data_IF_279542883761
#
_entry.id   IF_279542883761
#
_cell.length_a   1.000
_cell.length_b   1.000
_cell.length_c   1.000
_cell.angle_alpha   90.00
_cell.angle_beta   90.00
_cell.angle_gamma   90.00
#
_symmetry.space_group_name_H-M   'P 1'
#
loop_
_entity.id
_entity.type
_entity.pdbx_description
1 polymer ?
#
# COMPACT_ATOMS: atom_id res chain seq x y z
N UNK A 1 -23.26 -2.01 8.90
CA UNK A 1 -22.95 -1.64 7.75
C UNK A 1 -22.02 -0.82 7.25
N UNK A 2 -21.92 -0.62 5.99
CA UNK A 2 -21.07 0.46 5.45
C UNK A 2 -21.34 2.06 5.87
N UNK A 3 -20.15 2.54 5.93
CA UNK A 3 -21.10 4.52 6.31
C UNK A 3 -21.20 4.73 5.27
N UNK A 4 -22.13 5.98 4.87
CA UNK A 4 -22.80 6.67 4.36
C UNK A 4 -21.63 7.25 3.64
N UNK A 5 -21.55 7.10 1.73
CA UNK A 5 -20.70 7.32 0.83
C UNK A 5 -19.20 6.55 1.02
N UNK A 6 -19.48 5.44 1.81
CA UNK A 6 -17.74 4.55 1.96
C UNK A 6 -17.66 4.37 0.28
N UNK A 7 -16.09 4.19 0.39
CA UNK A 7 -15.86 3.57 -0.92
C UNK A 7 -15.07 2.29 -0.55
N UNK A 8 -14.74 1.54 -1.63
CA UNK A 8 -13.86 0.55 -1.42
C UNK A 8 -14.37 -0.94 -0.53
N UNK A 9 -15.78 -1.02 -0.80
CA UNK A 9 -16.68 -2.05 0.20
C UNK A 9 -16.16 -3.81 -0.49
N UNK A 10 -16.10 -4.40 0.31
CA UNK A 10 -15.82 -5.42 -0.20
C UNK A 10 -16.92 -6.11 -0.69
N UNK A 11 -16.73 -7.35 -1.57
CA UNK A 11 -18.13 -7.48 -2.69
C UNK A 11 -19.05 -8.55 -1.73
N UNK A 12 -18.76 -9.05 -0.74
CA UNK A 12 -19.45 -9.95 0.42
C UNK A 12 -19.97 -9.21 1.42
N UNK A 13 -19.94 -7.60 1.79
CA UNK A 13 -20.16 -7.03 2.73
C UNK A 13 -21.45 -7.12 3.19
N UNK A 14 -22.24 -7.95 4.13
CA UNK A 14 -23.08 -7.88 4.80
C UNK A 14 -23.76 -6.32 5.64
N UNK A 15 -25.16 -6.31 5.17
CA UNK A 15 -25.50 -5.01 6.16
C UNK A 15 -26.34 -4.93 7.55
N UNK A 16 -25.74 -4.74 8.61
CA UNK A 16 -25.76 -4.91 9.62
C UNK A 16 -26.84 -3.47 9.59
N UNK A 17 -28.25 -3.45 10.58
CA UNK A 17 -29.00 -2.67 11.03
C UNK A 17 -29.60 -2.83 12.72
N UNK A 18 -29.55 -1.42 13.31
CA UNK A 18 -30.24 -1.58 14.78
C UNK A 18 -30.65 -1.17 14.60
N UNK A 19 -32.00 -1.32 15.71
CA UNK A 19 -32.81 0.06 16.37
C UNK A 19 -32.65 -0.09 17.76
N UNK A 20 -33.50 0.82 18.25
CA UNK A 20 -33.39 1.30 19.54
C UNK A 20 -34.96 0.57 20.05
N UNK A 21 -35.97 -0.15 19.77
CA UNK A 21 -36.94 -0.63 19.81
C UNK A 21 -37.21 -2.08 18.96
N UNK A 22 -37.84 -3.00 19.51
CA UNK A 22 -38.17 -4.18 18.75
C UNK A 22 -39.51 -4.05 16.86
N UNK A 23 -39.13 -4.77 16.54
CA UNK A 23 -39.45 -4.39 14.98
C UNK A 23 -40.36 -5.13 14.81
N UNK A 24 -41.53 -4.98 13.56
CA UNK A 24 -42.38 -6.05 12.88
C UNK A 24 -41.53 -6.44 11.54
N UNK A 25 -40.91 -7.92 11.96
CA UNK A 25 -40.13 -8.48 10.81
C UNK A 25 -40.61 -8.36 9.69
N UNK A 26 -42.07 -8.90 9.14
CA UNK A 26 -42.37 -8.69 7.98
C UNK A 26 -42.42 -7.19 7.06
N UNK A 27 -42.87 -6.37 8.30
CA UNK A 27 -42.63 -4.96 7.83
C UNK A 27 -41.47 -4.37 6.63
N UNK A 28 -40.24 -4.68 8.07
CA UNK A 28 -38.59 -4.51 7.88
C UNK A 28 -38.47 -5.15 6.52
N UNK A 29 -38.69 -6.35 6.24
CA UNK A 29 -38.06 -6.79 5.44
C UNK A 29 -38.85 -6.64 4.20
N UNK A 30 -39.83 -6.57 3.98
CA UNK A 30 -40.97 -5.92 3.10
C UNK A 30 -40.12 -4.36 2.39
N UNK A 31 -40.07 -3.59 3.21
CA UNK A 31 -39.64 -2.06 2.85
C UNK A 31 -38.43 -1.69 3.05
N UNK A 32 -37.34 -3.31 3.27
CA UNK A 32 -35.77 -2.98 2.74
C UNK A 32 -35.55 -3.19 1.43
N UNK A 33 -34.64 -2.21 1.10
CA UNK A 33 -33.78 -2.11 -0.31
C UNK A 33 -32.60 -2.14 -0.08
N UNK A 34 -31.65 -3.16 -0.89
CA UNK A 34 -30.43 -2.84 -1.34
C UNK A 34 -30.84 -3.01 -2.41
N UNK A 35 -30.16 -1.92 -3.53
CA UNK A 35 -30.30 -1.69 -4.70
C UNK A 35 -29.29 -1.00 -5.78
N UNK A 36 -28.91 -1.09 -6.71
CA UNK A 36 -27.84 -0.53 -7.69
C UNK A 36 -28.34 0.48 -8.03
N UNK A 37 -27.48 2.02 -8.09
CA UNK A 37 -28.31 3.26 -7.93
C UNK A 37 -28.23 3.85 -9.45
N UNK A 38 -27.70 3.04 -10.70
CA UNK A 38 -27.89 3.05 -11.79
C UNK A 38 -28.99 2.00 -12.40
N UNK A 39 -29.30 0.84 -11.99
CA UNK A 39 -30.80 0.19 -11.98
C UNK A 39 -30.84 -0.61 -10.53
N UNK A 40 -32.54 0.15 -10.40
CA UNK A 40 -32.69 0.07 -9.24
C UNK A 40 -33.59 -1.42 -9.19
N UNK A 41 -32.50 -2.55 -9.21
CA UNK A 41 -32.77 -4.16 -9.17
C UNK A 41 -32.61 -4.64 -7.79
N UNK A 42 -33.30 -4.87 -6.65
CA UNK A 42 -33.06 -5.52 -5.57
C UNK A 42 -32.59 -6.67 -5.62
N UNK A 43 -31.03 -6.48 -5.00
CA UNK A 43 -30.05 -7.73 -4.65
C UNK A 43 -30.63 -8.31 -4.05
N UNK A 44 -30.75 -9.81 -4.29
CA UNK A 44 -31.08 -11.05 -3.71
C UNK A 44 -30.85 -11.32 -2.25
N UNK A 45 -30.86 -11.85 -1.00
CA UNK A 45 -30.19 -12.13 0.12
C UNK A 45 -31.13 -12.39 1.12
N UNK A 46 -30.38 -12.68 2.41
CA UNK A 46 -31.37 -13.87 3.59
C UNK A 46 -31.31 -12.30 4.52
N UNK A 47 -32.00 -12.65 5.81
CA UNK A 47 -32.68 -11.96 6.92
C UNK A 47 -31.63 -12.75 7.89
N UNK A 48 -30.94 -12.37 8.70
CA UNK A 48 -30.84 -12.96 9.93
C UNK A 48 -31.45 -11.75 11.38
N UNK A 49 -32.32 -12.15 12.20
CA UNK A 49 -33.01 -11.11 13.23
C UNK A 49 -31.88 -11.52 14.76
N UNK A 50 -32.13 -10.71 15.46
CA UNK A 50 -31.53 -11.00 16.80
C UNK A 50 -32.74 -11.64 17.61
N UNK A 51 -32.49 -12.21 18.51
CA UNK A 51 -33.52 -12.58 19.39
C UNK A 51 -34.72 -11.67 19.97
N UNK A 52 -34.33 -10.50 20.31
CA UNK A 52 -34.91 -8.98 20.53
C UNK A 52 -35.66 -8.83 19.32
N UNK A 53 -35.43 -9.14 18.38
CA UNK A 53 -35.92 -8.08 16.85
C UNK A 53 -35.59 -6.63 16.72
N UNK A 54 -34.15 -6.27 17.57
CA UNK A 54 -33.65 -5.07 17.55
C UNK A 54 -32.81 -4.40 16.75
N UNK A 55 -32.47 -5.18 15.48
CA UNK A 55 -31.82 -5.69 14.95
C UNK A 55 -32.32 -6.67 14.10
N UNK A 56 -30.73 -6.52 12.24
CA UNK A 56 -31.29 -7.75 11.78
C UNK A 56 -29.58 -7.95 10.69
N UNK A 57 -29.17 -8.81 10.50
CA UNK A 57 -27.79 -9.01 9.47
C UNK A 57 -28.76 -8.90 8.25
N UNK A 58 -27.97 -8.50 7.43
CA UNK A 58 -28.87 -9.01 5.81
C UNK A 58 -27.89 -9.38 4.89
N UNK A 59 -27.64 -10.32 4.91
CA UNK A 59 -26.56 -11.17 3.64
C UNK A 59 -26.86 -11.57 2.53
N UNK A 60 -26.39 -10.50 1.26
CA UNK A 60 -26.46 -10.52 -0.25
C UNK A 60 -26.46 -12.11 -0.58
N UNK A 61 -26.96 -12.98 -1.52
CA UNK A 61 -26.97 -14.01 -1.52
C UNK A 61 -25.71 -13.73 -2.56
N UNK A 62 -25.21 -13.02 -3.43
CA UNK A 62 -24.05 -13.48 -4.67
C UNK A 62 -23.11 -12.20 -3.98
N UNK A 63 -21.80 -12.21 -4.84
CA UNK A 63 -21.52 -11.32 -4.45
C UNK A 63 -22.14 -9.96 -5.46
N UNK A 64 -21.85 -8.82 -4.64
CA UNK A 64 -21.90 -7.81 -4.90
C UNK A 64 -21.26 -7.37 -6.42
N UNK A 65 -21.54 -6.13 -7.49
CA UNK A 65 -20.79 -5.70 -8.77
C UNK A 65 -19.55 -5.35 -8.06
N UNK A 66 -18.10 -5.28 -8.63
CA UNK A 66 -17.38 -4.44 -8.91
C UNK A 66 -17.46 -2.95 -9.25
N UNK A 67 -17.06 -1.65 -8.63
CA UNK A 67 -17.19 0.02 -8.95
C UNK A 67 -18.43 -0.01 -8.94
N UNK A 68 -19.08 -0.42 -8.20
CA UNK A 68 -20.90 -0.18 -7.88
C UNK A 68 -21.49 0.45 -6.84
N UNK A 69 -22.20 1.67 -7.25
CA UNK A 69 -23.08 2.39 -6.12
C UNK A 69 -24.15 1.70 -5.90
N UNK A 70 -24.17 1.41 -4.33
CA UNK A 70 -24.87 0.53 -3.97
C UNK A 70 -25.94 1.40 -2.93
N UNK A 71 -27.44 1.68 -3.15
CA UNK A 71 -28.48 2.23 -1.77
C UNK A 71 -28.85 1.35 -1.02
N UNK A 72 -29.03 1.66 0.45
CA UNK A 72 -29.53 0.82 1.08
C UNK A 72 -30.52 1.98 1.68
N UNK A 73 -31.84 1.53 2.09
CA UNK A 73 -32.70 2.14 2.69
C UNK A 73 -33.94 1.36 2.66
N UNK A 74 -35.04 2.17 3.19
CA UNK A 74 -36.21 1.81 3.02
C UNK A 74 -37.21 3.56 3.40
N UNK A 75 -38.14 3.61 2.76
CA UNK A 75 -39.04 4.94 2.39
C UNK A 75 -39.99 5.52 4.06
N UNK A 76 -40.43 6.45 3.97
CA UNK A 76 -41.03 6.56 5.21
C UNK A 76 -42.43 5.97 4.91
N UNK A 77 -42.96 5.35 6.33
CA UNK A 77 -44.22 4.82 6.69
C UNK A 77 -44.46 3.36 5.98
N UNK A 78 -43.19 2.74 5.60
CA UNK A 78 -42.60 1.56 4.57
C UNK A 78 -42.13 0.40 6.10
N UNK A 79 -41.61 0.86 7.60
CA UNK A 79 -41.35 -0.13 8.38
C UNK A 79 -42.01 0.12 9.53
N UNK A 80 -42.20 -0.18 10.48
CA UNK A 80 -42.76 -0.51 11.75
C UNK A 80 -42.28 -1.08 12.60
N UNK A 81 -42.62 -0.80 14.03
CA UNK A 81 -42.05 -1.44 15.54
C UNK A 81 -43.02 -2.39 15.27
N UNK A 82 -42.74 -3.49 16.03
CA UNK A 82 -43.32 -4.85 16.34
C UNK A 82 -44.88 -4.79 16.57
N UNK A 83 -45.64 -3.16 17.06
CA UNK A 83 -47.12 -3.36 17.80
C UNK A 83 -47.58 -2.19 16.97
N UNK A 84 -47.01 -2.04 15.36
CA UNK A 84 -47.01 -1.25 14.18
C UNK A 84 -47.84 0.02 14.80
N UNK A 85 -47.35 0.60 15.75
CA UNK A 85 -47.86 2.41 16.44
C UNK A 85 -46.84 3.16 15.57
N UNK A 86 -45.74 2.92 15.24
CA UNK A 86 -45.21 4.23 14.58
C UNK A 86 -44.24 3.35 13.55
N UNK A 87 -44.50 4.26 12.58
CA UNK A 87 -43.51 4.21 11.39
C UNK A 87 -41.87 4.77 11.79
N UNK A 88 -41.11 4.18 11.23
CA UNK A 88 -39.93 4.58 11.10
C UNK A 88 -39.46 5.68 9.99
N UNK A 89 -38.54 6.32 10.32
CA UNK A 89 -37.95 7.71 9.35
C UNK A 89 -38.05 7.13 8.04
N UNK A 90 -37.68 7.58 7.09
CA UNK A 90 -36.99 7.45 5.47
C UNK A 90 -35.51 6.83 6.26
N UNK A 91 -34.69 5.72 5.55
CA UNK A 91 -33.65 5.60 5.69
C UNK A 91 -32.61 5.59 4.74
N UNK A 92 -31.89 6.42 4.19
CA UNK A 92 -30.93 5.94 2.98
C UNK A 92 -29.29 6.71 3.39
N UNK A 93 -28.77 5.39 2.75
CA UNK A 93 -27.49 5.16 3.01
C UNK A 93 -27.06 4.84 1.05
N UNK A 94 -25.81 5.37 1.44
CA UNK A 94 -25.23 4.69 -0.23
C UNK A 94 -23.69 4.39 0.15
N UNK A 95 -22.95 3.69 -0.33
CA UNK A 95 -21.60 2.94 -0.62
C UNK A 95 -21.31 2.43 -1.89
N UNK A 96 -20.07 2.47 -2.51
CA UNK A 96 -19.58 1.99 -3.61
C UNK A 96 -18.41 0.74 -3.19
N UNK A 97 -18.72 -0.50 -3.99
CA UNK A 97 -17.58 -1.59 -3.57
C UNK A 97 -16.68 -1.45 -4.34
N UNK A 98 -15.49 -1.95 -3.60
CA UNK A 98 -14.15 -1.99 -4.35
C UNK A 98 -14.06 -1.99 -6.08
N UNK A 99 -12.86 -0.76 -6.25
CA UNK A 99 -12.94 -0.83 -8.17
C UNK A 99 -12.15 -2.06 -8.63
N UNK A 100 -12.42 -2.08 -10.21
CA UNK A 100 -11.88 -3.34 -11.08
C UNK A 100 -10.51 -3.27 -10.80
N UNK A 101 -9.63 -4.27 -10.82
CA UNK A 101 -8.33 -4.22 -10.64
C UNK A 101 -7.81 -3.06 -11.75
N UNK A 102 -6.70 -2.07 -11.03
CA UNK A 102 -5.79 -1.72 -12.64
C UNK A 102 -4.57 -1.37 -11.69
N UNK A 103 -3.74 -0.83 -12.49
CA UNK A 103 -2.51 -0.18 -12.27
C UNK A 103 -2.41 0.92 -12.13
N UNK A 104 -2.12 1.88 -11.27
CA UNK A 104 -2.75 3.39 -11.15
C UNK A 104 -1.46 4.06 -11.04
N UNK A 105 -0.77 3.46 -10.91
CA UNK A 105 0.68 4.06 -10.82
C UNK A 105 1.68 3.45 -10.59
N UNK A 106 3.17 3.52 -11.12
CA UNK A 106 4.53 2.65 -11.15
C UNK A 106 5.41 4.05 -10.08
N UNK A 107 6.32 3.24 -9.52
CA UNK A 107 7.65 3.51 -9.34
C UNK A 107 8.89 2.60 -9.55
N UNK A 108 9.48 3.72 -10.28
CA UNK A 108 9.66 4.88 -11.05
C UNK A 108 8.61 4.94 -12.24
N UNK A 109 8.06 5.98 -12.33
CA UNK A 109 7.22 6.53 -13.20
C UNK A 109 7.95 6.39 -14.50
N UNK A 110 6.55 6.01 -15.66
CA UNK A 110 7.83 6.04 -17.44
C UNK A 110 8.28 7.10 -17.36
N UNK A 111 9.49 7.30 -18.35
CA UNK A 111 10.20 8.20 -18.24
C UNK A 111 11.27 8.91 -17.10
N UNK A 112 11.24 8.27 -16.21
CA UNK A 112 11.94 8.54 -14.71
C UNK A 112 13.62 8.84 -14.99
N UNK A 113 14.06 9.79 -14.71
CA UNK A 113 15.42 9.79 -14.59
C UNK A 113 16.41 9.47 -13.59
N UNK A 114 17.08 9.18 -13.79
CA UNK A 114 18.28 9.46 -12.05
C UNK A 114 17.50 8.36 -11.09
N UNK A 115 17.41 7.54 -11.51
CA UNK A 115 16.44 6.67 -10.39
C UNK A 115 17.50 5.66 -9.83
N UNK A 116 17.24 6.20 -8.04
CA UNK A 116 18.23 4.64 -7.46
C UNK A 116 18.29 3.16 -7.73
N UNK A 117 19.58 2.72 -8.02
CA UNK A 117 19.68 1.45 -8.55
C UNK A 117 19.65 0.45 -7.95
N UNK A 118 18.91 0.80 -6.65
CA UNK A 118 18.53 -0.42 -5.52
C UNK A 118 16.89 0.00 -5.23
N UNK A 119 16.03 -1.22 -4.99
CA UNK A 119 15.49 -1.27 -4.06
C UNK A 119 14.06 -1.47 -5.19
N UNK A 120 14.22 -1.67 -6.64
CA UNK A 120 13.67 -2.28 -7.79
C UNK A 120 12.62 -1.47 -8.62
N UNK A 121 11.42 -1.91 -8.44
CA UNK A 121 9.94 -1.68 -9.01
C UNK A 121 8.96 -1.56 -8.24
N UNK A 122 7.69 -0.60 -7.61
CA UNK A 122 6.86 -0.85 -7.29
C UNK A 122 5.89 -0.63 -7.85
N UNK A 123 4.79 -1.69 -8.28
CA UNK A 123 3.42 -1.37 -8.72
C UNK A 123 2.24 -0.61 -7.53
N UNK A 124 1.85 0.01 -8.15
CA UNK A 124 0.24 0.68 -6.87
C UNK A 124 -1.07 0.18 -7.89
N UNK A 125 -1.83 -0.23 -7.06
CA UNK A 125 -3.05 -1.01 -7.55
C UNK A 125 -4.20 -0.83 -7.19
N UNK A 126 -5.47 -0.13 -7.49
CA UNK A 126 -6.97 0.23 -7.99
C UNK A 126 -7.57 -0.58 -6.52
N UNK A 127 -7.02 -1.83 -6.21
CA UNK A 127 -8.09 -3.22 -5.77
C UNK A 127 -7.12 -3.83 -4.76
N UNK A 128 -7.36 -4.82 -4.40
CA UNK A 128 -6.42 -5.54 -3.39
C UNK A 128 -6.07 -6.76 -4.31
N UNK A 129 -4.87 -7.35 -4.80
CA UNK A 129 -4.54 -7.98 -5.94
C UNK A 129 -4.38 -9.17 -4.95
N UNK A 130 -4.17 -10.28 -5.83
CA UNK A 130 -3.88 -12.00 -5.59
C UNK A 130 -2.25 -11.53 -5.86
N UNK A 131 -1.29 -11.84 -4.87
CA UNK A 131 0.11 -11.66 -5.37
C UNK A 131 0.74 -12.81 -6.12
N UNK A 132 0.06 -14.02 -6.05
CA UNK A 132 0.38 -15.31 -6.59
C UNK A 132 0.47 -15.10 -8.33
N UNK A 133 -0.27 -13.99 -8.49
CA UNK A 133 -0.39 -13.91 -10.40
C UNK A 133 0.18 -12.44 -10.97
N UNK A 134 1.36 -12.04 -9.92
CA UNK A 134 1.37 -10.93 -10.51
C UNK A 134 3.02 -11.33 -11.02
N UNK A 135 4.11 -11.85 -10.17
CA UNK A 135 5.80 -11.50 -11.02
C UNK A 135 5.63 -12.68 -12.34
N UNK A 136 4.38 -13.50 -12.53
CA UNK A 136 4.28 -14.22 -13.86
C UNK A 136 4.42 -13.71 -14.88
N UNK A 137 3.82 -12.32 -14.65
CA UNK A 137 3.21 -11.27 -16.09
C UNK A 137 4.15 -10.30 -16.16
N UNK A 138 5.36 -10.05 -15.35
CA UNK A 138 6.52 -9.16 -15.73
C UNK A 138 7.42 -9.43 -16.00
N UNK A 139 7.93 -9.15 -17.30
CA UNK A 139 8.99 -9.02 -17.87
C UNK A 139 9.91 -7.74 -18.09
N UNK A 140 11.53 -7.59 -17.86
CA UNK A 140 12.24 -6.61 -17.12
C UNK A 140 13.72 -6.70 -18.24
N UNK A 141 13.77 -5.43 -19.30
CA UNK A 141 14.68 -5.30 -19.94
C UNK A 141 15.45 -4.17 -19.54
N UNK A 142 17.31 -4.53 -19.52
CA UNK A 142 17.54 -5.86 -19.36
C UNK A 142 17.43 -6.83 -18.58
N UNK A 143 17.07 -8.21 -18.59
CA UNK A 143 17.09 -8.97 -18.01
C UNK A 143 17.70 -9.50 -16.75
N UNK A 144 17.56 -9.00 -15.30
CA UNK A 144 18.10 -8.92 -14.24
C UNK A 144 19.15 -10.48 -14.38
N UNK A 145 20.37 -10.23 -13.33
CA UNK A 145 20.61 -11.31 -12.66
C UNK A 145 20.17 -11.93 -11.64
N UNK A 146 19.19 -13.56 -11.90
CA UNK A 146 19.07 -14.14 -10.64
C UNK A 146 17.41 -14.04 -10.86
N UNK A 147 16.77 -14.59 -10.19
CA UNK A 147 14.90 -14.44 -9.98
C UNK A 147 14.76 -13.46 -9.51
N UNK A 148 13.47 -13.12 -9.94
CA UNK A 148 12.39 -11.84 -9.44
C UNK A 148 11.78 -12.07 -7.74
N UNK A 149 12.41 -11.64 -6.76
CA UNK A 149 11.30 -11.68 -5.90
C UNK A 149 10.41 -10.23 -5.94
N UNK A 150 9.27 -10.37 -4.45
CA UNK A 150 8.25 -9.47 -4.43
C UNK A 150 7.28 -9.55 -3.54
N UNK A 151 7.27 -8.65 -2.67
CA UNK A 151 5.87 -8.56 -1.56
C UNK A 151 4.90 -7.41 -1.44
N UNK A 152 3.23 -8.12 -1.32
CA UNK A 152 2.53 -7.01 -1.78
C UNK A 152 2.35 -6.37 -0.05
N UNK A 153 1.80 -5.04 0.12
CA UNK A 153 1.72 -3.97 0.75
C UNK A 153 0.09 -3.78 0.69
N UNK A 154 -0.85 -4.20 1.72
CA UNK A 154 -2.14 -4.69 2.00
C UNK A 154 -2.62 -3.05 2.18
N UNK A 155 -1.49 -1.94 2.72
CA UNK A 155 -1.73 -0.97 3.52
C UNK A 155 -2.57 0.27 2.32
N UNK A 156 -1.25 -0.13 0.98
CA UNK A 156 -1.34 1.23 -0.09
C UNK A 156 -1.66 0.30 -1.55
N UNK A 157 -2.17 -0.92 -1.17
CA UNK A 157 -2.30 -2.00 -2.37
C UNK A 157 -1.10 -1.91 -3.51
N UNK A 158 0.39 -2.11 -2.70
CA UNK A 158 1.00 -2.00 -3.02
C UNK A 158 2.22 -3.39 -3.50
N UNK A 159 2.48 -3.73 -4.90
CA UNK A 159 3.44 -4.80 -5.12
C UNK A 159 5.04 -4.25 -5.47
N UNK A 160 5.99 -4.67 -4.59
CA UNK A 160 7.32 -4.78 -4.44
C UNK A 160 7.89 -5.01 -5.47
N UNK A 161 8.26 -5.57 -6.85
CA UNK A 161 9.03 -6.28 -7.48
C UNK A 161 10.83 -5.83 -7.16
N UNK A 162 11.59 -6.77 -6.60
CA UNK A 162 13.06 -6.91 -5.67
C UNK A 162 13.98 -7.57 -7.16
N UNK A 163 14.94 -7.19 -7.64
CA UNK A 163 15.94 -7.16 -8.59
C UNK A 163 16.82 -6.36 -8.35
N UNK A 164 18.35 -6.92 -8.59
CA UNK A 164 19.61 -5.85 -8.79
C UNK A 164 19.21 -5.01 -9.82
N UNK A 165 19.58 -3.59 -9.97
CA UNK A 165 19.64 -2.48 -11.05
C UNK A 165 21.02 -2.65 -11.16
N UNK A 166 21.47 -1.80 -12.56
CA UNK A 166 22.88 -1.76 -13.05
C UNK A 166 22.25 0.30 -12.97
N UNK A 167 23.44 0.24 -12.59
CA UNK A 167 23.73 2.06 -12.27
C UNK A 167 24.24 2.62 -13.88
N UNK A 168 23.28 3.75 -14.21
CA UNK A 168 23.24 4.51 -15.20
C UNK A 168 23.11 3.49 -16.65
N UNK A 169 21.75 2.62 -16.49
CA UNK A 169 21.33 1.85 -16.97
C UNK A 169 19.76 2.03 -17.49
N UNK A 170 19.41 1.94 -18.75
CA UNK A 170 18.10 2.02 -19.12
C UNK A 170 17.12 0.64 -18.44
N UNK A 171 16.15 0.57 -18.18
CA UNK A 171 15.16 -0.18 -18.36
C UNK A 171 13.73 -0.08 -18.69
N UNK A 172 13.66 -1.31 -18.98
CA UNK A 172 12.08 -1.36 -19.56
C UNK A 172 10.84 -2.31 -19.02
N UNK A 173 10.65 -2.12 -18.16
CA UNK A 173 9.20 -3.41 -17.71
C UNK A 173 8.26 -3.51 -19.01
N UNK A 174 7.74 -4.46 -19.18
CA UNK A 174 6.31 -4.97 -19.64
C UNK A 174 5.79 -5.97 -18.79
N UNK A 175 4.56 -5.93 -18.25
CA UNK A 175 3.69 -6.39 -17.22
C UNK A 175 2.09 -6.12 -18.53
N UNK A 176 2.28 -8.13 -18.62
CA UNK A 176 1.56 -8.66 -19.64
C UNK A 176 -0.04 -8.87 -18.73
N UNK A 177 -1.12 -8.85 -19.44
CA UNK A 177 -2.70 -9.20 -18.89
C UNK A 177 -2.18 -10.29 -18.47
N UNK A 178 -3.38 -10.19 -17.02
CA UNK A 178 -3.69 -11.48 -16.08
C UNK A 178 -3.67 -11.70 -14.79
N UNK A 179 -2.82 -10.29 -14.22
CA UNK A 179 -3.36 -10.20 -12.68
C UNK A 179 -4.35 -10.24 -11.99
N UNK A 180 -4.76 -10.91 -11.06
CA UNK A 180 -6.04 -11.12 -10.74
C UNK A 180 -5.48 -10.17 -9.13
N UNK A 181 -7.14 -10.16 -8.96
CA UNK A 181 -7.77 -9.60 -7.49
C UNK A 181 -7.99 -10.68 -6.71
N UNK A 182 -8.17 -10.34 -5.37
CA UNK A 182 -8.67 -11.23 -4.46
C UNK A 182 -9.79 -11.93 -4.93
N UNK A 183 -10.88 -11.58 -5.85
CA UNK A 183 -12.01 -11.95 -6.15
C UNK A 183 -11.88 -12.91 -7.30
N UNK A 184 -10.93 -12.76 -8.12
CA UNK A 184 -10.59 -13.48 -9.32
C UNK A 184 -10.94 -12.45 -10.52
N UNK A 185 -10.85 -11.18 -10.73
CA UNK A 185 -11.24 -10.86 -11.48
C UNK A 185 -9.91 -9.88 -12.55
N UNK A 186 -9.47 -9.80 -13.48
CA UNK A 186 -7.88 -9.63 -13.81
C UNK A 186 -7.73 -8.27 -14.84
N UNK A 187 -6.66 -7.90 -14.87
CA UNK A 187 -6.31 -6.97 -15.66
C UNK A 187 -5.79 -7.24 -16.92
N UNK A 188 -7.12 -6.50 -17.98
CA UNK A 188 -6.76 -7.18 -19.02
C UNK A 188 -5.84 -6.63 -20.23
N UNK A 189 -5.43 -5.20 -19.95
CA UNK A 189 -4.51 -4.60 -20.63
C UNK A 189 -3.41 -5.05 -20.44
N UNK A 190 -2.18 -4.75 -21.54
CA UNK A 190 -0.72 -4.63 -20.98
C UNK A 190 -0.22 -3.42 -20.60
N UNK A 191 1.00 -3.47 -19.75
CA UNK A 191 1.28 -2.08 -19.43
C UNK A 191 2.87 -2.02 -19.33
N UNK A 192 3.26 -0.89 -20.38
CA UNK A 192 4.96 -1.43 -20.78
C UNK A 192 5.25 0.12 -20.40
N UNK A 193 6.51 0.44 -19.40
CA UNK A 193 7.16 1.84 -19.13
C UNK A 193 8.76 1.56 -18.88
N UNK A 194 9.05 2.79 -19.04
CA UNK A 194 10.73 2.66 -18.82
C UNK A 194 11.47 3.57 -17.53
N UNK A 195 12.72 3.35 -17.48
CA UNK A 195 12.85 4.44 -16.78
C UNK A 195 14.85 4.72 -16.93
N UNK A 196 15.55 5.02 -16.49
CA UNK A 196 16.83 5.21 -16.37
C UNK A 196 17.29 5.61 -14.68
N UNK A 197 18.23 4.47 -14.23
CA UNK A 197 19.14 4.48 -13.24
C UNK A 197 20.15 5.69 -13.35
N UNK A 198 20.10 6.43 -12.03
CA UNK A 198 21.36 6.96 -12.14
C UNK A 198 22.58 6.20 -11.70
N UNK A 199 23.74 7.14 -11.69
CA UNK A 199 25.06 6.67 -11.11
C UNK A 199 24.75 6.55 -9.87
N UNK A 200 26.28 5.43 -9.96
CA UNK A 200 26.38 4.91 -8.55
C UNK A 200 26.66 6.31 -7.29
N UNK A 201 26.31 6.23 -6.28
CA UNK A 201 26.34 7.36 -5.07
C UNK A 201 27.51 7.15 -4.66
N UNK A 202 28.13 9.00 -4.63
CA UNK A 202 29.31 9.15 -4.15
C UNK A 202 29.94 8.52 -2.85
N UNK A 203 31.18 7.96 -2.82
CA UNK A 203 31.42 7.26 -1.37
C UNK A 203 32.86 7.92 -1.33
N UNK A 204 32.75 8.32 0.02
CA UNK A 204 34.15 8.42 0.64
C UNK A 204 33.98 7.97 1.95
N UNK A 205 35.16 6.52 1.98
CA UNK A 205 35.42 6.40 3.80
C UNK A 205 36.56 6.16 3.83
N UNK A 206 37.04 7.07 4.99
CA UNK A 206 38.91 6.60 5.53
C UNK A 206 38.82 5.03 6.13
N UNK A 207 40.05 4.82 5.91
CA UNK A 207 40.38 3.14 6.08
C UNK A 207 40.91 3.57 7.59
N UNK A 208 40.22 3.92 8.65
CA UNK A 208 39.92 3.85 9.84
C UNK A 208 39.46 3.27 10.80
N UNK A 209 39.81 3.15 11.98
CA UNK A 209 38.82 2.42 12.78
C UNK A 209 37.41 3.37 13.35
N UNK A 210 36.47 2.70 13.44
CA UNK A 210 35.27 3.04 13.04
C UNK A 210 34.74 4.10 14.42
N UNK A 211 35.83 4.28 15.53
CA UNK A 211 35.98 5.60 16.15
C UNK A 211 36.48 6.56 16.14
N UNK A 212 36.28 6.61 14.93
CA UNK A 212 36.64 7.88 13.44
C UNK A 212 38.65 8.21 13.51
N UNK A 213 38.89 7.67 14.37
CA UNK A 213 40.74 8.17 14.91
C UNK A 213 41.43 7.22 14.20
N UNK A 214 42.56 8.07 13.34
CA UNK A 214 43.47 7.13 13.19
C UNK A 214 44.61 7.35 13.68
N UNK A 215 45.78 6.43 13.78
CA UNK A 215 47.12 7.12 14.57
C UNK A 215 48.03 6.60 13.80
N UNK A 216 48.70 7.86 13.64
CA UNK A 216 49.73 7.21 12.61
C UNK A 216 51.59 7.76 12.69
N UNK A 217 52.38 6.81 12.28
CA UNK A 217 53.76 7.37 13.31
C UNK A 217 54.32 8.33 12.31
N UNK A 218 54.81 9.27 13.07
CA UNK A 218 55.23 10.47 12.27
C UNK A 218 57.03 10.03 11.85
N UNK A 219 57.65 9.33 12.46
CA UNK A 219 59.34 8.46 12.49
C UNK A 219 58.93 7.70 10.55
N UNK A 220 57.90 7.47 10.34
CA UNK A 220 57.69 6.64 8.77
C UNK A 220 58.17 7.70 7.96
N UNK A 221 59.53 7.18 6.74
CA UNK A 221 59.63 8.38 5.50
C UNK A 221 58.33 8.35 5.05
N UNK A 222 57.26 7.86 4.85
CA UNK A 222 55.56 8.24 4.18
C UNK A 222 54.59 8.00 5.49
N UNK A 223 54.04 8.84 5.63
CA UNK A 223 52.38 8.82 6.29
C UNK A 223 51.82 8.59 5.39
N UNK A 224 50.79 7.40 5.03
CA UNK A 224 49.77 7.70 4.06
C UNK A 224 48.56 7.27 5.24
N UNK A 225 47.18 7.56 4.46
CA UNK A 225 46.00 7.44 4.68
C UNK A 225 45.07 7.00 3.39
N UNK A 226 44.74 5.41 3.78
CA UNK A 226 44.06 4.94 3.23
C UNK A 226 42.65 5.64 3.11
N UNK A 227 41.76 5.80 1.90
CA UNK A 227 40.80 5.97 1.39
C UNK A 227 40.13 5.11 0.66
N UNK A 228 38.90 4.79 0.86
CA UNK A 228 37.93 3.70 -0.63
C UNK A 228 37.11 5.04 -0.98
N UNK A 229 36.69 4.98 -2.14
CA UNK A 229 36.08 6.12 -3.02
C UNK A 229 34.99 5.21 -4.11
N UNK A 230 34.37 5.94 -4.34
CA UNK A 230 33.54 6.06 -5.77
C UNK A 230 33.18 7.17 -5.87
N UNK A 231 32.91 7.46 -7.29
CA UNK A 231 32.45 8.77 -8.07
C UNK A 231 32.36 9.78 -7.50
N UNK A 232 33.80 10.00 -6.49
CA UNK A 232 34.61 11.51 -6.13
C UNK A 232 35.77 11.47 -7.05
N UNK A 233 35.78 12.83 -7.33
CA UNK A 233 36.69 13.65 -8.06
C UNK A 233 37.59 14.47 -7.46
N UNK A 234 37.27 14.51 -6.27
CA UNK A 234 38.59 15.87 -5.53
C UNK A 234 38.09 15.66 -4.61
N UNK A 235 38.78 15.15 -2.99
CA UNK A 235 39.15 15.25 -1.64
C UNK A 235 40.18 16.18 -1.63
N UNK A 236 39.84 17.06 -0.26
CA UNK A 236 40.26 18.07 -0.09
C UNK A 236 40.51 17.86 1.37
N UNK A 237 41.74 17.99 1.48
CA UNK A 237 42.26 17.68 3.25
C UNK A 237 42.59 18.72 4.09
N UNK A 238 42.57 19.08 5.15
CA UNK A 238 43.01 20.56 5.86
C UNK A 238 43.69 19.91 7.24
N UNK A 239 44.62 20.48 7.45
CA UNK A 239 45.62 20.13 8.76
C UNK A 239 45.16 21.39 9.51
N UNK A 240 44.99 20.64 10.69
CA UNK A 240 44.62 21.28 11.95
C UNK A 240 45.45 21.49 13.28
N UNK A 241 45.61 21.82 13.84
CA UNK A 241 46.33 21.71 15.34
C UNK A 241 44.89 21.72 16.09
N UNK A 242 44.63 20.33 16.80
CA UNK A 242 43.84 19.74 17.93
C UNK A 242 44.10 20.10 19.24
N UNK A 243 43.84 20.93 20.53
CA UNK A 243 44.10 21.18 21.38
C UNK A 243 44.26 19.03 22.48
N UNK A 244 44.35 19.70 23.33
CA UNK A 244 44.36 18.35 24.23
C UNK A 244 43.53 17.90 24.94
N UNK A 245 42.68 19.09 25.14
CA UNK A 245 41.11 19.22 26.01
C UNK A 245 40.63 18.06 24.61
N UNK A 246 39.90 19.32 23.91
CA UNK A 246 38.97 19.07 22.47
C UNK A 246 39.26 16.94 22.38
N UNK A 247 40.66 16.65 22.29
CA UNK A 247 41.22 15.50 21.57
C UNK A 247 40.28 14.35 22.39
N UNK A 248 40.79 14.89 23.92
CA UNK A 248 40.42 13.90 24.71
C UNK A 248 38.67 13.68 24.84
N UNK A 249 38.04 14.56 24.37
CA UNK A 249 36.43 14.87 24.72
C UNK A 249 35.77 14.72 23.53
N UNK A 250 36.61 13.98 22.33
CA UNK A 250 36.34 13.21 20.95
C UNK A 250 36.63 11.67 21.28
N UNK A 251 37.59 11.38 22.10
CA UNK A 251 38.02 9.98 22.24
C UNK A 251 37.13 8.95 23.18
N UNK A 252 36.43 10.25 24.19
CA UNK A 252 35.48 9.57 25.26
C UNK A 252 34.14 9.77 24.86
N UNK A 253 33.90 9.93 23.58
CA UNK A 253 32.35 10.11 22.91
C UNK A 253 31.31 9.76 24.45
N UNK A 254 30.18 10.62 24.24
CA UNK A 254 28.95 10.45 25.11
C UNK A 254 28.17 9.90 24.60
N UNK A 255 28.51 7.56 25.58
CA UNK A 255 27.47 7.49 25.18
C UNK A 255 25.95 8.23 26.56
N UNK A 256 25.77 8.56 25.77
CA UNK A 256 23.92 9.40 26.68
C UNK A 256 23.42 8.18 26.23
N UNK A 257 23.52 6.83 27.04
CA UNK A 257 22.34 6.29 27.20
C UNK A 257 21.46 6.61 28.67
N UNK A 258 20.36 7.04 28.62
CA UNK A 258 19.72 7.38 29.84
C UNK A 258 19.03 6.47 30.41
N UNK A 259 19.38 5.82 31.91
CA UNK A 259 18.51 4.63 32.05
C UNK A 259 16.88 5.03 32.44
N UNK A 260 16.01 4.47 31.45
CA UNK A 260 14.82 4.71 32.04
C UNK A 260 14.48 4.51 33.37
N UNK A 261 13.60 5.06 34.28
CA UNK A 261 13.66 4.91 34.94
C UNK A 261 11.93 4.59 34.87
#
# INVERSE_FOLDING_TARGET
MPADNEEGVPLTQAVQVTFSEPMDVDSVEGAFALTIAETPVQVAGTFEWNDDLTGFMFTPGERLALDTEYHIGWSADSAFNAGRRSALPAFDSRFVTVPFPAIVSTYPHDGAESVQPYGGVSLYFASKMNPETILDRVTIDPAPEGELDGFFSEYDNRYDILFPMVAAAQYTITIAPGMEDVYGNAIESELTFGFVTGEEDPELSFNIPWAGIGVYDSQREATELFVTQRNVEQVNLYLHTVDKASFFAQLNGEQYYPDSR
#
